data_IF_875511312468
#
_entry.id   IF_875511312468
#
_cell.length_a   1.000
_cell.length_b   1.000
_cell.length_c   1.000
_cell.angle_alpha   90.00
_cell.angle_beta   90.00
_cell.angle_gamma   90.00
#
_symmetry.space_group_name_H-M   'P 1'
#
loop_
_entity.id
_entity.type
_entity.pdbx_description
1 polymer ?
#
# COMPACT_ATOMS: atom_id res chain seq x y z
N UNK A 1 -15.33 22.32 21.56
CA UNK A 1 -15.80 21.99 20.71
C UNK A 1 -15.04 22.09 19.30
N UNK A 2 -15.28 20.49 19.13
CA UNK A 2 -14.10 20.51 17.59
C UNK A 2 -15.33 20.52 16.70
N UNK A 3 -15.27 21.52 15.38
CA UNK A 3 -16.13 21.65 14.66
C UNK A 3 -15.85 20.23 13.66
N UNK A 4 -16.58 19.44 13.66
CA UNK A 4 -17.10 18.68 12.61
C UNK A 4 -16.72 18.91 11.31
N UNK A 5 -16.12 18.25 10.80
CA UNK A 5 -15.38 18.88 9.31
C UNK A 5 -17.07 18.42 8.40
N UNK A 6 -17.49 19.59 7.93
CA UNK A 6 -18.59 18.99 6.81
C UNK A 6 -17.49 18.63 5.57
N UNK A 7 -17.85 17.33 5.38
CA UNK A 7 -17.52 17.33 3.64
C UNK A 7 -18.29 18.39 2.86
N UNK A 8 -17.60 18.51 1.88
CA UNK A 8 -17.69 19.15 0.64
C UNK A 8 -19.38 18.96 -0.14
N UNK A 9 -20.56 19.27 -0.44
CA UNK A 9 -21.91 19.03 -0.72
C UNK A 9 -21.70 18.52 -2.28
N UNK A 10 -21.23 17.44 -2.52
CA UNK A 10 -21.84 16.74 -4.09
C UNK A 10 -21.31 14.73 -3.54
N UNK A 11 -22.34 14.91 -2.01
CA UNK A 11 -22.22 13.46 -1.76
C UNK A 11 -22.53 12.04 -2.82
N UNK A 12 -23.00 12.16 -3.52
CA UNK A 12 -23.47 11.10 -4.63
C UNK A 12 -22.49 10.31 -5.58
N UNK A 13 -21.33 11.46 -5.87
CA UNK A 13 -20.18 10.29 -6.73
C UNK A 13 -19.19 9.68 -5.91
N UNK A 14 -18.48 8.42 -6.65
CA UNK A 14 -17.21 8.09 -6.09
C UNK A 14 -16.09 9.18 -6.21
N UNK A 15 -15.44 9.51 -6.11
CA UNK A 15 -13.99 9.98 -6.18
C UNK A 15 -12.88 9.87 -5.28
N UNK A 16 -12.12 9.91 -6.17
CA UNK A 16 -10.29 9.53 -5.68
C UNK A 16 -9.67 10.48 -5.95
N UNK A 17 -8.81 10.90 -4.83
CA UNK A 17 -7.67 11.99 -4.92
C UNK A 17 -6.54 11.63 -4.41
N UNK A 18 -5.17 11.80 -5.26
CA UNK A 18 -3.65 11.40 -4.99
C UNK A 18 -3.18 12.82 -4.60
N UNK A 19 -2.13 12.06 -3.70
CA UNK A 19 -1.26 13.24 -3.38
C UNK A 19 0.11 12.78 -3.58
N UNK A 20 1.75 13.27 -4.38
CA UNK A 20 2.25 12.89 -4.08
C UNK A 20 3.16 14.26 -4.04
N UNK A 21 4.81 14.65 -3.85
CA UNK A 21 5.51 15.54 -4.15
C UNK A 21 6.90 14.66 -4.39
N UNK A 22 7.76 15.16 -5.89
CA UNK A 22 8.43 14.73 -6.18
C UNK A 22 9.81 14.83 -5.16
N UNK A 23 9.63 16.45 -4.69
CA UNK A 23 10.38 16.15 -3.51
C UNK A 23 10.83 15.48 -2.11
N UNK A 24 9.48 15.14 -1.85
CA UNK A 24 8.68 13.53 -1.06
C UNK A 24 8.47 12.53 -1.80
N UNK A 25 9.54 11.93 -2.44
CA UNK A 25 9.18 10.83 -3.30
C UNK A 25 8.94 9.37 -2.11
N UNK A 26 9.18 9.54 -1.05
CA UNK A 26 9.29 8.57 0.38
C UNK A 26 7.87 8.37 0.57
N UNK A 27 6.73 8.92 0.19
CA UNK A 27 5.12 9.09 0.42
C UNK A 27 4.26 9.96 -0.24
N UNK A 28 3.35 8.83 -0.40
CA UNK A 28 2.32 8.76 -1.23
C UNK A 28 1.56 8.98 -0.48
N UNK A 29 -0.21 9.49 -0.59
CA UNK A 29 -1.24 9.82 -0.07
C UNK A 29 -2.67 9.81 -0.76
N UNK A 30 -3.59 9.21 -0.93
CA UNK A 30 -4.63 8.99 -1.29
C UNK A 30 -6.08 9.78 -0.46
N UNK A 31 -7.26 10.01 -0.76
CA UNK A 31 -8.58 10.26 -0.14
C UNK A 31 -9.18 9.95 -0.96
N UNK A 32 -10.21 8.66 -0.90
CA UNK A 32 -11.26 8.11 -1.27
C UNK A 32 -12.87 7.88 -0.99
N UNK A 33 -14.14 8.87 -1.77
CA UNK A 33 -15.00 9.12 -1.18
C UNK A 33 -16.02 7.99 -2.09
N UNK A 34 -16.85 7.78 -1.14
CA UNK A 34 -18.25 7.06 -1.64
C UNK A 34 -17.46 6.04 -2.39
N UNK A 35 -16.27 5.21 -2.09
CA UNK A 35 -15.84 4.53 -3.25
C UNK A 35 -16.71 2.75 -2.74
N UNK A 36 -17.12 1.92 -3.82
CA UNK A 36 -17.32 0.61 -3.86
C UNK A 36 -16.11 -0.28 -4.92
N UNK A 37 -15.15 0.60 -4.49
CA UNK A 37 -14.09 -0.33 -5.34
C UNK A 37 -13.70 -1.61 -4.31
N UNK A 38 -13.69 -2.67 -4.70
CA UNK A 38 -13.29 -4.02 -4.41
C UNK A 38 -11.65 -4.44 -5.05
N UNK A 39 -11.11 -4.86 -3.91
CA UNK A 39 -9.86 -5.03 -4.20
C UNK A 39 -9.46 -6.79 -4.16
N UNK A 40 -8.63 -7.41 -5.30
CA UNK A 40 -7.96 -8.20 -4.75
C UNK A 40 -7.01 -8.51 -3.76
N UNK A 41 -7.16 -9.35 -3.13
CA UNK A 41 -5.69 -10.03 -2.06
C UNK A 41 -4.44 -9.20 -2.89
N UNK A 42 -3.59 -8.19 -2.31
CA UNK A 42 -2.47 -7.82 -2.74
C UNK A 42 -1.65 -7.46 -1.67
N UNK A 43 -0.23 -7.25 -1.96
CA UNK A 43 0.36 -6.61 -1.24
C UNK A 43 1.30 -5.55 -1.68
N UNK A 44 2.25 -4.45 -0.42
CA UNK A 44 2.81 -3.34 -1.40
C UNK A 44 4.11 -3.39 -0.47
N UNK A 45 5.24 -2.87 -1.44
CA UNK A 45 6.55 -2.95 -0.60
C UNK A 45 6.41 -1.98 0.59
N UNK A 46 5.21 -0.70 0.89
CA UNK A 46 5.70 0.21 1.58
C UNK A 46 4.60 0.12 3.05
N UNK A 47 5.17 0.49 3.88
CA UNK A 47 4.45 0.55 5.19
C UNK A 47 3.44 1.70 4.76
N UNK A 48 1.68 1.11 4.99
CA UNK A 48 0.80 1.82 4.80
C UNK A 48 0.10 2.47 6.40
N UNK A 49 -0.39 3.41 6.43
CA UNK A 49 -1.56 3.62 7.56
C UNK A 49 -3.03 3.97 7.15
N UNK A 50 -3.83 3.29 6.81
CA UNK A 50 -5.34 3.76 6.86
C UNK A 50 -6.16 4.80 7.95
N UNK A 51 -6.96 5.03 7.32
CA UNK A 51 -8.23 5.46 8.24
C UNK A 51 -9.79 5.42 7.24
N UNK A 52 -10.61 5.09 8.07
CA UNK A 52 -12.03 4.92 7.50
C UNK A 52 -12.42 6.24 8.10
N UNK A 53 -13.23 7.12 7.39
CA UNK A 53 -13.23 8.20 7.37
C UNK A 53 -15.15 7.95 7.48
N UNK A 54 -15.69 7.18 6.90
CA UNK A 54 -17.79 7.35 6.94
C UNK A 54 -18.10 5.58 5.93
N UNK A 55 -18.61 5.07 6.47
CA UNK A 55 -19.15 3.78 6.34
C UNK A 55 -18.49 2.81 6.98
N UNK A 56 -18.84 1.43 6.27
CA UNK A 56 -18.03 0.46 6.56
C UNK A 56 -16.87 -0.70 5.38
N UNK A 57 -16.32 -1.28 5.82
CA UNK A 57 -15.51 -2.36 5.03
C UNK A 57 -14.68 -3.37 5.93
N UNK A 58 -14.89 -4.63 5.12
CA UNK A 58 -14.20 -5.65 5.56
C UNK A 58 -12.24 -5.87 5.47
N UNK A 59 -11.86 -5.43 6.41
CA UNK A 59 -10.18 -5.59 6.32
C UNK A 59 -9.67 -7.17 6.28
N UNK A 60 -9.49 -7.78 5.10
CA UNK A 60 -9.02 -9.08 5.39
C UNK A 60 -7.39 -9.37 5.41
N UNK A 61 -7.28 -10.45 6.19
CA UNK A 61 -5.73 -10.58 6.01
C UNK A 61 -4.95 -12.03 6.59
N UNK A 62 -4.18 -12.61 6.01
CA UNK A 62 -3.66 -13.70 6.72
C UNK A 62 -3.79 -14.23 8.01
N UNK A 63 -2.95 -13.07 8.45
CA UNK A 63 -2.48 -12.95 9.49
C UNK A 63 -3.40 -12.76 11.13
N UNK A 64 -4.64 -12.48 10.30
CA UNK A 64 -5.43 -11.51 11.43
C UNK A 64 -6.81 -11.76 11.24
N UNK A 65 -7.08 -12.48 9.99
CA UNK A 65 -8.22 -12.82 9.53
C UNK A 65 -9.13 -11.93 8.80
N UNK A 66 -10.31 -12.08 8.71
CA UNK A 66 -11.13 -10.96 8.80
C UNK A 66 -11.77 -10.18 9.60
N UNK A 67 -11.77 -8.46 9.42
CA UNK A 67 -12.36 -7.66 10.61
C UNK A 67 -13.35 -6.83 10.38
N UNK A 68 -14.00 -6.42 10.50
CA UNK A 68 -15.15 -5.28 10.14
C UNK A 68 -14.62 -3.77 10.74
N UNK A 69 -14.20 -2.92 10.15
CA UNK A 69 -13.95 -1.90 10.14
C UNK A 69 -14.96 -0.58 9.89
N UNK A 70 -14.85 0.49 10.88
CA UNK A 70 -15.49 1.43 10.79
C UNK A 70 -14.78 3.04 10.89
N UNK A 71 -15.91 3.59 10.86
CA UNK A 71 -15.44 4.98 10.89
C UNK A 71 -14.68 5.09 12.21
N UNK A 72 -13.14 6.13 11.89
CA UNK A 72 -12.73 6.47 12.91
C UNK A 72 -11.82 5.02 13.34
N UNK A 73 -11.42 4.13 12.56
CA UNK A 73 -10.51 3.04 12.47
C UNK A 73 -9.47 3.63 11.82
N UNK A 74 -8.46 3.29 12.45
CA UNK A 74 -7.06 3.64 11.47
C UNK A 74 -6.59 2.34 11.72
N UNK A 75 -5.81 1.92 10.52
CA UNK A 75 -5.44 0.46 9.61
C UNK A 75 -3.65 0.82 9.38
N UNK A 76 -2.99 -0.15 10.28
CA UNK A 76 -1.68 -0.58 9.69
C UNK A 76 -1.39 -1.37 8.78
N UNK A 77 -0.48 -1.33 8.23
CA UNK A 77 -0.50 -2.71 7.11
C UNK A 77 1.20 -2.56 6.89
N UNK A 78 2.00 -3.08 6.97
CA UNK A 78 2.99 -3.43 7.15
C UNK A 78 3.62 -3.78 5.94
N UNK A 79 4.42 -3.35 5.35
CA UNK A 79 5.19 -3.85 4.28
C UNK A 79 4.95 -5.25 3.62
N UNK A 80 4.80 -5.65 2.73
CA UNK A 80 4.79 -7.25 2.21
C UNK A 80 3.70 -7.86 2.61
N UNK A 81 3.09 -7.50 3.13
CA UNK A 81 1.49 -8.07 4.02
C UNK A 81 0.55 -7.98 3.18
N UNK A 82 -0.22 -9.47 2.78
CA UNK A 82 -1.46 -9.41 2.06
C UNK A 82 -2.74 -9.24 2.71
N UNK A 83 -2.95 -8.41 1.75
CA UNK A 83 -4.32 -7.94 2.47
C UNK A 83 -5.35 -7.33 1.33
N UNK A 84 -6.60 -7.35 1.58
CA UNK A 84 -7.81 -6.78 0.84
C UNK A 84 -8.52 -5.99 2.04
N UNK A 85 -9.26 -4.61 1.26
CA UNK A 85 -10.32 -3.93 2.21
C UNK A 85 -11.39 -3.84 1.36
N UNK A 86 -12.33 -4.59 1.52
CA UNK A 86 -14.09 -4.34 0.44
C UNK A 86 -15.03 -4.08 1.56
N UNK A 87 -15.95 -2.92 1.02
CA UNK A 87 -16.86 -2.85 1.54
C UNK A 87 -17.54 -4.19 1.39
N UNK A 88 -18.94 -3.94 1.89
CA UNK A 88 -20.08 -4.74 1.82
C UNK A 88 -21.07 -4.66 0.25
N UNK A 89 -21.45 -5.41 0.02
CA UNK A 89 -21.89 -5.75 -1.97
C UNK A 89 -23.12 -4.25 -1.50
N UNK A 90 -23.15 -3.58 -2.53
CA UNK A 90 -23.99 -2.64 -2.76
C UNK A 90 -23.64 -1.56 -1.75
N UNK A 91 -22.77 -1.65 -1.10
CA UNK A 91 -22.02 -0.29 0.46
C UNK A 91 -20.76 0.32 -0.29
N UNK A 92 -20.54 1.83 -0.11
CA UNK A 92 -19.91 2.39 -0.05
C UNK A 92 -19.08 3.09 1.23
N UNK A 93 -17.60 3.15 0.90
CA UNK A 93 -17.18 4.30 2.05
C UNK A 93 -16.26 4.65 1.87
N UNK A 94 -16.03 5.75 2.90
CA UNK A 94 -14.99 7.22 2.32
C UNK A 94 -13.45 6.69 3.41
N UNK A 95 -12.34 6.71 2.74
CA UNK A 95 -11.06 6.38 3.78
C UNK A 95 -10.08 7.19 2.90
N UNK A 96 -8.87 7.42 3.94
CA UNK A 96 -8.02 7.47 3.32
C UNK A 96 -6.96 6.40 3.43
N UNK A 97 -5.75 7.13 2.80
CA UNK A 97 -4.64 5.95 2.54
C UNK A 97 -3.18 6.31 2.53
N UNK A 98 -2.29 6.66 3.12
CA UNK A 98 -0.82 6.86 3.12
C UNK A 98 0.09 5.72 2.72
N UNK A 99 0.90 5.50 1.84
CA UNK A 99 2.21 4.56 1.71
C UNK A 99 3.18 5.37 2.07
N UNK A 100 4.29 4.95 3.03
CA UNK A 100 5.53 5.35 3.20
C UNK A 100 6.11 4.44 2.61
N UNK A 101 7.65 5.16 2.22
CA UNK A 101 8.99 4.18 1.62
C UNK A 101 9.22 3.44 3.04
N UNK A 102 9.81 2.20 2.51
CA UNK A 102 10.59 1.29 4.03
C UNK A 102 11.77 1.69 4.46
N UNK A 103 11.87 1.87 3.39
CA UNK A 103 14.44 2.54 3.21
C UNK A 103 13.73 3.90 4.44
N UNK A 104 13.36 4.56 3.72
CA UNK A 104 13.17 6.32 4.52
C UNK A 104 12.53 5.92 5.82
N UNK A 105 11.53 5.21 5.75
CA UNK A 105 11.05 5.09 7.40
C UNK A 105 11.72 4.29 8.18
N UNK A 106 12.28 3.57 7.92
CA UNK A 106 13.58 2.62 8.64
C UNK A 106 14.92 3.45 9.67
N UNK A 107 14.89 4.53 8.35
CA UNK A 107 15.99 6.00 8.56
C UNK A 107 15.74 6.90 9.49
N UNK A 108 14.28 6.99 9.55
CA UNK A 108 13.57 8.27 10.18
C UNK A 108 13.94 7.37 11.85
N UNK A 109 12.89 5.79 11.70
CA UNK A 109 12.47 5.53 12.97
C UNK A 109 14.13 5.67 13.76
N UNK A 110 15.13 5.03 13.25
CA UNK A 110 16.31 4.65 13.58
C UNK A 110 17.40 6.18 14.23
N UNK A 111 16.64 7.00 13.33
CA UNK A 111 16.99 8.90 14.33
C UNK A 111 16.33 8.81 15.86
N UNK A 112 15.38 8.06 15.86
CA UNK A 112 14.40 8.53 17.03
C UNK A 112 14.36 7.33 17.95
N UNK A 113 15.42 6.48 17.83
CA UNK A 113 15.95 5.39 18.78
C UNK A 113 14.69 4.42 18.80
N UNK A 114 13.84 3.85 17.73
CA UNK A 114 12.79 2.82 17.44
C UNK A 114 13.56 2.00 16.53
N UNK A 115 13.03 0.74 17.43
CA UNK A 115 14.20 -0.70 16.46
C UNK A 115 12.63 -0.80 15.22
N UNK A 116 13.01 -0.40 14.20
CA UNK A 116 12.26 -0.65 13.21
C UNK A 116 13.01 -1.55 12.01
N UNK A 117 12.21 -3.09 11.72
CA UNK A 117 12.47 -4.11 11.16
C UNK A 117 12.00 -3.93 9.29
N UNK A 118 13.04 -3.99 8.30
CA UNK A 118 13.08 -3.66 7.11
C UNK A 118 13.28 -4.93 5.93
N UNK A 119 12.68 -5.84 5.87
CA UNK A 119 13.28 -6.75 5.16
C UNK A 119 12.02 -7.42 3.85
N UNK A 120 12.72 -7.74 2.96
CA UNK A 120 11.69 -8.53 2.08
C UNK A 120 10.79 -9.60 2.31
N UNK A 121 10.59 -9.98 3.31
CA UNK A 121 9.34 -10.54 3.85
C UNK A 121 8.88 -10.22 4.79
N UNK A 122 7.72 -10.34 5.05
CA UNK A 122 6.61 -9.59 6.45
C UNK A 122 6.81 -9.27 7.80
N UNK A 123 7.64 -8.72 8.32
CA UNK A 123 7.92 -8.34 9.61
C UNK A 123 7.06 -7.96 10.94
N UNK A 124 5.92 -7.62 10.64
CA UNK A 124 5.14 -7.08 11.21
C UNK A 124 3.35 -7.78 10.99
N UNK A 125 2.98 -7.92 12.32
CA UNK A 125 1.33 -7.98 11.52
C UNK A 125 0.83 -6.78 11.49
N UNK A 126 -0.27 -7.13 10.53
CA UNK A 126 -1.29 -5.75 10.43
C UNK A 126 -2.23 -5.52 11.72
N UNK A 127 -2.24 -4.65 12.03
CA UNK A 127 -3.01 -3.60 13.20
C UNK A 127 -4.11 -2.88 13.03
N UNK A 128 -5.10 -2.95 14.19
CA UNK A 128 -6.25 -2.14 13.87
C UNK A 128 -6.51 -1.33 15.09
N UNK A 129 -6.59 0.03 15.27
CA UNK A 129 -6.79 0.50 15.92
C UNK A 129 -8.18 1.67 16.22
N UNK A 130 -8.69 1.34 16.90
CA UNK A 130 -10.09 2.46 17.65
C UNK A 130 -9.86 3.67 18.80
N UNK A 131 -8.93 4.39 17.98
CA UNK A 131 -8.21 5.55 18.60
C UNK A 131 -8.30 6.67 18.28
N UNK A 132 -9.76 7.48 18.63
CA UNK A 132 -10.16 9.12 18.22
C UNK A 132 -9.07 9.95 17.96
N UNK A 133 -7.81 9.59 18.81
CA UNK A 133 -6.57 10.42 19.20
C UNK A 133 -5.68 10.65 18.01
N UNK A 134 -5.48 9.20 17.58
CA UNK A 134 -4.72 8.76 16.39
C UNK A 134 -5.35 8.80 15.35
N UNK A 135 -6.70 8.60 14.95
CA UNK A 135 -7.04 8.51 14.21
C UNK A 135 -7.75 10.39 13.21
N UNK A 136 -7.57 11.01 14.32
CA UNK A 136 -7.38 12.80 14.83
C UNK A 136 -6.31 13.17 13.94
N UNK A 137 -5.27 12.61 14.79
CA UNK A 137 -3.43 12.99 14.34
C UNK A 137 -3.31 12.50 12.69
N UNK A 138 -3.63 11.56 12.51
CA UNK A 138 -3.76 10.85 10.99
C UNK A 138 -4.37 11.52 9.81
N UNK A 139 -5.60 11.95 10.24
CA UNK A 139 -6.56 12.98 9.51
C UNK A 139 -6.02 14.15 9.13
N UNK A 140 -5.20 14.75 10.52
CA UNK A 140 -4.74 16.35 10.18
C UNK A 140 -3.36 16.14 9.41
N UNK A 141 -2.63 15.28 9.94
CA UNK A 141 -1.47 15.40 8.96
C UNK A 141 -1.85 15.29 7.37
N UNK A 142 -2.96 14.24 6.73
CA UNK A 142 -3.50 13.68 5.60
C UNK A 142 -3.77 14.99 5.11
N UNK A 143 -4.64 16.18 5.44
CA UNK A 143 -5.00 17.29 5.08
C UNK A 143 -4.34 18.14 4.90
N UNK A 144 -3.15 18.24 5.67
CA UNK A 144 -2.56 19.18 5.37
C UNK A 144 -1.19 18.72 4.22
N UNK A 145 -1.22 17.83 3.87
CA UNK A 145 -0.09 17.19 2.64
C UNK A 145 -0.91 17.69 1.54
N UNK A 146 -2.55 17.28 1.70
CA UNK A 146 -3.71 17.68 0.20
C UNK A 146 -3.21 19.54 0.12
N UNK A 147 -3.13 20.15 1.06
CA UNK A 147 -2.98 21.55 0.84
C UNK A 147 -2.39 22.01 0.38
N UNK A 148 -2.47 22.74 -0.99
CA UNK A 148 -1.64 23.17 -1.80
C UNK A 148 -0.96 24.87 -1.52
N UNK A 149 -1.38 25.11 -0.17
CA UNK A 149 -0.58 26.56 0.49
C UNK A 149 0.25 26.24 1.20
N UNK A 150 0.63 25.06 1.84
CA UNK A 150 1.76 24.76 2.64
C UNK A 150 2.82 24.27 1.97
N UNK A 151 4.02 24.86 1.85
CA UNK A 151 4.84 24.60 1.12
C UNK A 151 5.60 22.46 0.96
N UNK A 152 6.61 22.42 0.61
CA UNK A 152 6.72 20.93 0.84
C UNK A 152 7.96 21.13 2.16
N UNK A 153 8.41 21.74 2.50
CA UNK A 153 9.43 21.56 3.42
C UNK A 153 8.34 21.97 4.87
N UNK A 154 7.48 22.65 4.68
CA UNK A 154 6.41 22.72 5.98
C UNK A 154 5.84 20.98 6.10
N UNK A 155 4.97 20.34 5.00
CA UNK A 155 5.25 19.35 4.82
C UNK A 155 5.85 18.07 5.61
N UNK A 156 6.87 18.30 4.84
CA UNK A 156 7.93 17.54 5.28
C UNK A 156 8.18 17.51 6.75
N UNK A 157 8.49 18.35 7.43
CA UNK A 157 8.63 18.98 9.32
C UNK A 157 7.31 18.63 8.99
N UNK A 158 6.06 18.07 8.91
CA UNK A 158 4.66 18.27 9.52
C UNK A 158 4.67 16.37 9.52
N UNK A 159 5.26 15.63 8.77
CA UNK A 159 4.66 14.43 8.32
C UNK A 159 5.93 13.91 9.34
N UNK A 160 7.43 14.10 9.52
CA UNK A 160 8.41 13.74 10.19
C UNK A 160 7.97 14.40 11.87
N UNK A 161 7.71 14.82 12.09
CA UNK A 161 6.96 15.22 13.63
C UNK A 161 5.80 14.62 13.78
N UNK A 162 4.65 14.20 12.93
CA UNK A 162 3.60 13.60 13.37
C UNK A 162 4.12 12.15 13.22
N UNK A 163 4.75 11.97 12.41
CA UNK A 163 4.85 10.18 12.37
C UNK A 163 6.12 9.77 13.40
N UNK A 164 7.22 10.64 14.30
CA UNK A 164 8.26 10.76 14.93
C UNK A 164 7.54 10.50 16.53
N UNK A 165 6.59 11.82 16.55
CA UNK A 165 6.30 11.96 18.69
C UNK A 165 4.63 12.17 18.60
N UNK A 166 3.86 11.96 17.29
CA UNK A 166 2.72 11.07 17.85
C UNK A 166 2.10 10.21 17.08
N UNK A 167 2.86 9.47 16.31
CA UNK A 167 2.26 8.14 15.78
C UNK A 167 3.01 7.20 16.14
N UNK A 168 4.30 6.66 15.77
CA UNK A 168 4.82 5.89 16.47
C UNK A 168 4.92 5.35 17.70
N UNK A 169 5.51 6.68 18.64
CA UNK A 169 5.64 6.05 20.39
C UNK A 169 4.05 5.94 20.44
N UNK A 170 3.32 5.89 19.48
CA UNK A 170 1.56 5.31 20.73
C UNK A 170 1.11 4.05 19.33
N UNK A 171 1.77 3.65 18.63
CA UNK A 171 1.66 2.38 18.01
C UNK A 171 2.30 1.05 18.52
N UNK A 172 1.54 -0.41 18.71
CA UNK A 172 2.37 -1.18 19.06
C UNK A 172 2.10 -2.21 18.20
N UNK A 173 3.35 -2.29 17.19
CA UNK A 173 3.93 -3.32 16.35
C UNK A 173 4.43 -4.47 16.71
N UNK A 174 3.51 -5.51 16.30
CA UNK A 174 3.74 -7.18 16.71
C UNK A 174 4.66 -7.31 15.73
N UNK A 175 5.73 -8.24 15.93
CA UNK A 175 6.73 -8.83 15.05
C UNK A 175 5.59 -10.45 14.91
N UNK A 176 6.20 -10.85 13.52
CA UNK A 176 5.97 -12.16 12.80
C UNK A 176 7.13 -12.66 13.73
N UNK A 177 6.25 -13.99 14.32
CA UNK A 177 7.55 -14.98 14.88
C UNK A 177 7.81 -15.56 14.07
N UNK A 178 9.37 -15.44 13.60
CA UNK A 178 10.25 -16.29 13.22
C UNK A 178 10.08 -18.09 12.82
N UNK A 179 10.35 -18.03 11.61
CA UNK A 179 10.38 -19.68 11.36
C UNK A 179 12.06 -19.91 10.76
N UNK A 180 13.05 -19.89 11.11
CA UNK A 180 14.29 -19.74 10.54
C UNK A 180 15.16 -20.34 9.47
N UNK A 181 14.35 -21.43 9.08
CA UNK A 181 15.18 -22.47 7.85
C UNK A 181 14.29 -22.33 6.78
N UNK A 182 13.21 -22.28 6.47
CA UNK A 182 12.12 -22.08 5.33
C UNK A 182 12.25 -20.54 5.36
N UNK A 183 12.78 -20.05 6.04
CA UNK A 183 12.72 -18.37 5.86
C UNK A 183 13.99 -17.89 4.62
N UNK A 184 14.78 -18.42 5.09
CA UNK A 184 16.26 -18.57 4.04
C UNK A 184 15.92 -18.79 2.64
N UNK A 185 15.15 -20.20 2.51
CA UNK A 185 15.46 -20.57 0.81
C UNK A 185 13.73 -19.38 0.02
N UNK A 186 13.12 -19.27 0.96
CA UNK A 186 12.11 -18.21 0.81
C UNK A 186 12.37 -16.62 0.61
N UNK A 187 13.32 -16.19 1.26
CA UNK A 187 13.94 -14.91 0.71
C UNK A 187 14.69 -15.12 -0.61
N UNK A 188 15.78 -16.00 -0.76
CA UNK A 188 16.27 -16.25 -1.84
C UNK A 188 15.02 -16.93 -3.14
N UNK A 189 13.72 -17.17 -3.25
CA UNK A 189 12.82 -17.15 -4.00
C UNK A 189 12.49 -15.56 -4.63
N UNK A 190 12.29 -15.19 -3.73
CA UNK A 190 11.17 -13.70 -3.31
C UNK A 190 12.24 -12.78 -4.36
N UNK A 191 13.87 -13.03 -4.03
CA UNK A 191 14.91 -12.15 -4.22
C UNK A 191 15.38 -12.33 -6.01
N UNK A 192 14.97 -13.38 -6.37
CA UNK A 192 14.89 -14.02 -7.60
C UNK A 192 14.08 -13.42 -8.47
N UNK A 193 12.56 -13.72 -8.41
CA UNK A 193 11.45 -12.95 -8.16
C UNK A 193 11.06 -11.23 -8.77
N UNK A 194 12.45 -10.60 -7.42
CA UNK A 194 12.31 -9.27 -7.68
C UNK A 194 13.10 -8.71 -8.44
N UNK A 195 14.02 -9.55 -9.10
CA UNK A 195 15.40 -9.32 -10.24
C UNK A 195 15.13 -9.69 -11.08
N UNK A 196 13.98 -10.48 -11.60
CA UNK A 196 13.74 -10.70 -12.74
C UNK A 196 12.75 -9.49 -13.51
N UNK A 197 12.71 -9.53 -14.85
CA UNK A 197 12.00 -9.22 -15.39
C UNK A 197 10.54 -9.87 -16.10
N UNK A 198 11.08 -11.13 -16.05
CA UNK A 198 9.79 -11.70 -17.01
C UNK A 198 9.27 -12.58 -15.77
N UNK A 199 8.09 -13.10 -16.06
CA UNK A 199 7.45 -14.15 -15.52
C UNK A 199 8.25 -15.36 -15.90
N UNK A 200 8.60 -16.22 -14.17
CA UNK A 200 8.73 -17.67 -14.84
C UNK A 200 7.81 -18.49 -13.88
N UNK A 201 7.71 -19.59 -14.86
CA UNK A 201 6.80 -20.34 -14.58
C UNK A 201 7.17 -21.16 -13.16
N UNK A 202 6.23 -21.67 -12.69
CA UNK A 202 6.48 -22.57 -11.62
C UNK A 202 7.27 -23.82 -11.98
N UNK A 203 7.67 -24.14 -13.41
CA UNK A 203 8.72 -25.23 -13.61
C UNK A 203 10.16 -24.40 -13.49
N UNK A 204 10.41 -23.54 -13.80
CA UNK A 204 11.17 -22.64 -14.09
C UNK A 204 11.80 -22.32 -12.74
N UNK A 205 11.52 -21.95 -11.38
CA UNK A 205 11.31 -21.94 -9.97
C UNK A 205 11.45 -23.62 -9.60
N UNK A 206 10.86 -24.19 -9.85
CA UNK A 206 11.54 -25.40 -9.55
C UNK A 206 12.48 -26.26 -9.47
N UNK A 207 13.10 -25.46 -11.04
CA UNK A 207 14.28 -26.00 -11.64
C UNK A 207 15.10 -25.26 -10.88
N UNK A 208 15.21 -23.99 -10.42
CA UNK A 208 16.27 -23.40 -10.07
C UNK A 208 16.23 -23.38 -8.48
N UNK A 209 15.29 -23.56 -7.61
CA UNK A 209 15.28 -23.81 -6.30
C UNK A 209 15.50 -25.04 -5.80
N UNK A 210 15.24 -26.56 -6.79
CA UNK A 210 15.36 -27.60 -6.45
C UNK A 210 14.16 -28.11 -5.74
N UNK A 211 13.43 -26.85 -5.11
CA UNK A 211 11.94 -27.39 -4.66
C UNK A 211 10.91 -27.53 -5.61
N UNK A 212 10.12 -28.94 -4.97
CA UNK A 212 8.73 -29.08 -5.73
C UNK A 212 7.83 -27.93 -5.75
N UNK A 213 7.48 -27.74 -7.32
CA UNK A 213 6.11 -26.69 -7.70
C UNK A 213 4.77 -27.05 -6.45
N UNK A 214 4.80 -27.70 -5.61
CA UNK A 214 3.80 -28.44 -4.83
C UNK A 214 4.62 -27.53 -3.49
N UNK A 215 5.89 -27.54 -3.10
CA UNK A 215 6.16 -26.81 -1.99
C UNK A 215 6.28 -25.57 -2.54
N UNK A 216 6.83 -25.42 -3.38
CA UNK A 216 6.95 -23.56 -3.66
C UNK A 216 5.59 -22.91 -3.39
N UNK A 217 4.58 -23.32 -4.28
CA UNK A 217 2.69 -22.92 -4.23
C UNK A 217 2.67 -22.75 -2.35
N UNK A 218 3.10 -23.90 -1.73
CA UNK A 218 2.45 -23.91 0.08
C UNK A 218 3.60 -22.88 0.48
N UNK A 219 4.94 -22.82 0.20
CA UNK A 219 5.76 -21.79 0.34
C UNK A 219 5.38 -20.65 0.98
N UNK A 220 5.02 -20.23 -0.32
CA UNK A 220 4.46 -18.62 -1.21
C UNK A 220 3.09 -18.70 0.04
N UNK A 221 2.01 -19.32 -0.26
CA UNK A 221 1.44 -19.14 0.30
C UNK A 221 1.43 -19.30 1.87
N UNK A 222 2.18 -19.96 2.54
CA UNK A 222 2.37 -19.81 4.35
C UNK A 222 3.51 -18.77 3.94
N UNK A 223 3.74 -17.51 3.48
CA UNK A 223 4.48 -16.54 3.61
C UNK A 223 3.54 -15.30 3.64
N UNK A 224 3.24 -15.64 2.26
CA UNK A 224 2.75 -14.23 1.53
C UNK A 224 0.92 -14.27 1.67
N UNK A 225 0.11 -15.37 1.89
CA UNK A 225 -0.83 -15.77 1.27
C UNK A 225 -1.32 -15.46 -0.10
N UNK A 226 -0.46 -15.29 -0.84
CA UNK A 226 -0.50 -14.89 -2.07
C UNK A 226 0.18 -16.54 -3.22
N UNK A 227 -0.36 -17.07 -4.50
CA UNK A 227 0.70 -17.48 -5.13
C UNK A 227 1.74 -17.37 -5.91
N UNK A 228 2.46 -18.21 -6.37
CA UNK A 228 3.94 -17.87 -6.68
C UNK A 228 3.67 -16.62 -8.33
N UNK A 229 2.60 -16.79 -8.70
CA UNK A 229 1.93 -16.27 -9.87
C UNK A 229 0.99 -14.96 -9.48
N UNK A 230 0.67 -14.90 -8.36
CA UNK A 230 -0.24 -14.03 -8.05
C UNK A 230 1.09 -12.80 -7.40
N UNK A 231 1.91 -12.87 -6.34
CA UNK A 231 3.11 -12.18 -6.55
C UNK A 231 3.95 -11.78 -7.29
N UNK A 232 4.09 -12.34 -8.68
CA UNK A 232 4.77 -11.98 -9.44
C UNK A 232 3.97 -11.04 -10.30
N UNK A 233 2.85 -10.83 -10.64
CA UNK A 233 1.97 -9.72 -11.07
C UNK A 233 1.33 -8.86 -9.83
N UNK A 234 1.17 -9.07 -8.31
CA UNK A 234 1.71 -7.84 -7.27
C UNK A 234 3.01 -7.13 -7.96
N UNK A 235 4.11 -7.89 -7.99
CA UNK A 235 5.63 -7.25 -7.78
C UNK A 235 5.14 -6.03 -9.64
N UNK A 236 4.88 -6.60 -10.31
CA UNK A 236 4.78 -5.92 -12.15
C UNK A 236 3.94 -4.72 -11.59
N UNK A 237 2.51 -4.87 -10.76
CA UNK A 237 1.84 -4.01 -10.59
C UNK A 237 2.38 -2.86 -9.57
N UNK A 238 2.84 -3.38 -8.74
CA UNK A 238 3.79 -1.94 -7.94
C UNK A 238 5.14 -1.55 -8.79
N UNK A 239 6.04 -2.08 -9.72
CA UNK A 239 6.81 -1.49 -10.38
C UNK A 239 5.76 -0.67 -11.46
N UNK A 240 5.07 -1.02 -12.05
CA UNK A 240 3.78 -0.23 -13.22
C UNK A 240 3.34 1.38 -12.32
N UNK A 241 3.35 1.29 -10.52
CA UNK A 241 3.22 3.01 -10.36
C UNK A 241 4.13 3.36 -10.28
N UNK A 242 5.07 3.04 -10.02
CA UNK A 242 6.30 4.03 -9.49
C UNK A 242 6.59 4.57 -11.30
N UNK A 243 6.23 3.72 -12.32
CA UNK A 243 7.06 3.39 -13.90
C UNK A 243 5.83 4.77 -14.14
N UNK A 244 4.51 4.87 -13.66
CA UNK A 244 3.44 5.37 -14.53
C UNK A 244 3.69 7.48 -13.82
N UNK A 245 4.09 7.25 -12.06
CA UNK A 245 4.67 8.72 -11.76
C UNK A 245 5.35 9.07 -12.36
N UNK A 246 6.61 8.44 -12.79
CA UNK A 246 7.64 9.17 -13.71
C UNK A 246 7.09 9.43 -15.68
N UNK A 247 5.59 9.22 -15.49
CA UNK A 247 4.77 9.52 -16.99
C UNK A 247 5.22 8.69 -17.96
N UNK A 248 5.71 7.39 -17.44
CA UNK A 248 5.57 6.38 -18.55
C UNK A 248 4.58 5.94 -19.42
N UNK A 249 4.82 5.95 -20.87
CA UNK A 249 3.42 5.41 -21.53
C UNK A 249 2.80 3.80 -21.02
N UNK A 250 1.88 3.54 -21.34
CA UNK A 250 0.96 2.92 -20.81
C UNK A 250 1.03 1.79 -21.27
N UNK A 251 1.05 1.76 -22.98
CA UNK A 251 1.22 0.65 -23.76
C UNK A 251 2.52 -0.07 -23.61
N UNK A 252 3.79 1.21 -24.02
CA UNK A 252 5.06 0.39 -23.37
C UNK A 252 5.04 -0.27 -22.24
N UNK A 253 4.70 -0.08 -21.09
CA UNK A 253 4.57 -0.26 -19.99
C UNK A 253 3.90 -1.10 -19.86
N UNK A 254 2.70 -1.61 -20.26
CA UNK A 254 2.07 -3.12 -20.34
C UNK A 254 3.49 -4.36 -21.03
N UNK A 255 3.53 -3.85 -21.98
CA UNK A 255 4.66 -5.02 -22.61
C UNK A 255 5.99 -5.35 -22.03
N UNK A 256 6.90 -4.08 -21.69
CA UNK A 256 7.97 -4.09 -21.13
C UNK A 256 7.54 -5.27 -19.31
N UNK A 257 6.40 -5.10 -19.06
CA UNK A 257 5.88 -5.76 -17.53
C UNK A 257 5.81 -7.03 -18.18
N UNK A 258 5.28 -7.42 -18.87
CA UNK A 258 5.53 -8.85 -19.28
C UNK A 258 3.99 -9.03 -19.24
N UNK A 259 3.11 -7.96 -19.43
CA UNK A 259 1.29 -8.26 -19.83
C UNK A 259 1.03 -9.02 -21.05
N UNK A 260 0.04 -9.97 -21.45
CA UNK A 260 -0.16 -10.20 -23.09
C UNK A 260 -0.82 -8.87 -23.66
N UNK A 261 -1.42 -7.96 -23.23
CA UNK A 261 -1.81 -6.82 -24.01
C UNK A 261 -2.33 -5.74 -22.70
N UNK A 262 -2.61 -4.60 -23.23
CA UNK A 262 -3.20 -3.60 -22.72
C UNK A 262 -4.31 -3.70 -21.83
N UNK A 263 -5.33 -4.68 -22.41
CA UNK A 263 -6.30 -4.39 -22.10
C UNK A 263 -6.24 -5.14 -20.31
N UNK A 264 -5.29 -6.35 -20.50
CA UNK A 264 -5.27 -7.36 -19.64
C UNK A 264 -4.35 -6.37 -18.58
N UNK A 265 -3.71 -5.62 -18.85
CA UNK A 265 -2.95 -4.55 -18.03
C UNK A 265 -3.78 -3.92 -17.10
N UNK A 266 -4.27 -3.37 -17.87
CA UNK A 266 -5.75 -2.51 -17.05
C UNK A 266 -6.56 -3.08 -15.97
N UNK A 267 -6.68 -4.18 -16.67
CA UNK A 267 -7.67 -4.81 -15.96
C UNK A 267 -6.90 -5.03 -14.25
N UNK A 268 -6.28 -5.81 -14.30
CA UNK A 268 -5.24 -6.06 -13.37
C UNK A 268 -4.80 -5.05 -12.41
N UNK A 269 -4.47 -3.88 -12.89
CA UNK A 269 -3.76 -2.83 -12.23
C UNK A 269 -4.86 -2.28 -11.57
N UNK A 270 -6.46 -2.01 -11.61
CA UNK A 270 -7.59 -1.47 -11.01
C UNK A 270 -7.93 -2.77 -10.27
N UNK A 271 -7.73 -4.06 -10.55
CA UNK A 271 -8.63 -4.88 -9.24
C UNK A 271 -7.28 -4.39 -8.12
N UNK A 272 -6.07 -4.58 -8.33
CA UNK A 272 -4.71 -4.41 -7.30
C UNK A 272 -4.94 -3.14 -6.55
N UNK A 273 -5.19 -2.01 -7.50
CA UNK A 273 -5.25 -0.37 -7.19
C UNK A 273 -6.35 0.17 -7.06
N UNK A 274 -7.12 -0.41 -7.43
CA UNK A 274 -8.96 0.31 -7.44
C UNK A 274 -9.09 1.55 -8.40
N UNK A 275 -7.78 2.04 -8.74
CA UNK A 275 -8.25 2.91 -10.30
C UNK A 275 -7.49 2.35 -11.38
N UNK A 276 -7.83 2.92 -12.38
CA UNK A 276 -7.12 2.35 -13.95
C UNK A 276 -5.93 3.36 -14.27
N UNK A 277 -4.89 2.44 -15.12
CA UNK A 277 -3.75 3.18 -14.80
C UNK A 277 -3.54 4.76 -15.31
N UNK A 278 -4.35 4.82 -16.57
CA UNK A 278 -4.27 6.75 -17.12
C UNK A 278 -4.76 7.24 -15.97
N UNK A 279 -6.11 7.39 -14.95
CA UNK A 279 -6.49 8.02 -13.73
C UNK A 279 -5.16 8.13 -13.20
N UNK A 280 -4.85 7.16 -12.70
CA UNK A 280 -3.49 7.33 -11.65
C UNK A 280 -2.63 8.04 -11.99
N UNK A 281 -1.79 7.97 -13.23
CA UNK A 281 -1.22 8.73 -14.07
C UNK A 281 -1.32 9.95 -13.99
N UNK A 282 -2.41 10.48 -14.30
CA UNK A 282 -2.81 11.87 -14.71
C UNK A 282 -2.79 12.63 -13.27
N UNK A 283 -3.36 11.85 -12.07
CA UNK A 283 -3.20 12.25 -10.43
C UNK A 283 -2.25 13.07 -10.39
N UNK A 284 -1.18 11.94 -10.48
CA UNK A 284 0.33 12.56 -10.07
C UNK A 284 0.70 13.25 -11.04
N UNK A 285 1.03 13.82 -12.33
CA UNK A 285 1.10 14.62 -13.56
C UNK A 285 0.80 15.99 -12.58
N UNK A 286 -0.38 16.18 -12.50
CA UNK A 286 -1.29 17.46 -11.70
C UNK A 286 -0.69 17.74 -10.56
N UNK A 287 0.51 16.65 -9.76
CA UNK A 287 1.26 17.45 -8.45
C UNK A 287 2.40 17.75 -9.12
N UNK A 288 2.77 17.70 -10.10
CA UNK A 288 4.43 18.41 -10.90
C UNK A 288 3.94 19.73 -11.31
N UNK A 289 2.48 19.51 -11.82
CA UNK A 289 2.46 20.81 -12.51
C UNK A 289 2.32 21.97 -11.74
N UNK A 290 2.25 21.88 -10.24
CA UNK A 290 1.51 22.93 -9.58
C UNK A 290 2.47 23.79 -8.60
N UNK A 291 3.37 22.73 -8.72
CA UNK A 291 5.01 22.82 -8.09
C UNK A 291 6.05 23.49 -8.49
N UNK A 292 5.95 23.65 -10.06
CA UNK A 292 6.70 25.02 -10.59
C UNK A 292 5.80 26.21 -10.67
#
# INVERSE_FOLDING_TARGET
MLNRLQPSNDTSKAQTEFWSDPNMPYVETRKACHSRACYHAHSHPTFSIGAVDLGQSVFSSRFIGAQEIESGTLVLIPANIEHSCNPEPDQAWSYQMMHLDMLWLRQLLHETKQDFRCDAVPQYKPQLYQSERLYSVFCHLNQNLFDSSISYLQKEQLLIQTLTELLFPNLHLELLTENSYAQQEFQLLISRLSSNDEFLSLKQLSEQSGLSRYAIIRLFKSNLGLTPHAYQINLKINQARTLLRQGKDIIELSYQLGFSDQSHFQRVFKQLTGTTPKFYQKQHRRAILYNN
#
